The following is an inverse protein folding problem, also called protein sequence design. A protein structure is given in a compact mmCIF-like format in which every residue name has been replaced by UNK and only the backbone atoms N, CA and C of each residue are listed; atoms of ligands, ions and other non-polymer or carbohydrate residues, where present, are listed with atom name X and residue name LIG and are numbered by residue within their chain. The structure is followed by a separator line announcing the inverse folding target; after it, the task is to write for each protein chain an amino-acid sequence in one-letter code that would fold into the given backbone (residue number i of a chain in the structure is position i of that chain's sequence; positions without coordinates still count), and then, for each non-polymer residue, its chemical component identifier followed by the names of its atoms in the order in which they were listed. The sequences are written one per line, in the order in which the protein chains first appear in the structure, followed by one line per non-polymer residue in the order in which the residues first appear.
data_IF_745593620138
#
_entry.id   IF_745593620138
#
_cell.length_a   1.000
_cell.length_b   1.000
_cell.length_c   1.000
_cell.angle_alpha   90.00
_cell.angle_beta   90.00
_cell.angle_gamma   90.00
#
_symmetry.space_group_name_H-M   'P 1'
#
loop_
_entity.id
_entity.type
_entity.pdbx_description
1 polymer ?
#
# COMPACT_ATOMS: atom_id res chain seq x y z
N UNK A 1 -16.73 -3.45 -12.53
CA UNK A 1 -16.41 -2.02 -13.08
C UNK A 1 -17.42 -1.90 -13.92
N UNK A 2 -18.10 -3.34 -15.32
CA UNK A 2 -19.13 -3.03 -15.75
C UNK A 2 -20.99 -2.35 -14.75
N UNK A 3 -20.97 -2.69 -13.92
CA UNK A 3 -22.16 -2.04 -13.22
C UNK A 3 -22.29 -0.93 -12.39
N UNK A 4 -20.74 -0.64 -12.34
CA UNK A 4 -20.64 0.99 -12.33
C UNK A 4 -21.14 1.98 -13.63
N UNK A 5 -20.44 1.55 -14.76
CA UNK A 5 -20.58 1.98 -16.15
C UNK A 5 -21.81 2.17 -16.66
N UNK A 6 -22.67 0.87 -16.06
CA UNK A 6 -24.36 0.33 -16.52
C UNK A 6 -25.29 1.60 -15.79
N UNK A 7 -24.62 2.02 -14.40
CA UNK A 7 -25.27 3.20 -13.49
C UNK A 7 -25.04 4.89 -13.77
N UNK A 8 -23.92 4.67 -14.25
CA UNK A 8 -23.49 6.25 -14.41
C UNK A 8 -22.59 6.43 -15.48
N UNK A 9 -22.77 7.81 -16.04
CA UNK A 9 -21.69 7.96 -17.74
C UNK A 9 -20.61 8.16 -17.54
N UNK A 10 -19.68 7.24 -18.48
CA UNK A 10 -18.37 7.66 -18.53
C UNK A 10 -17.57 8.52 -18.64
N UNK A 11 -17.98 9.81 -18.09
CA UNK A 11 -17.52 11.31 -17.68
C UNK A 11 -17.41 11.52 -16.53
N UNK A 12 -18.10 10.63 -15.42
CA UNK A 12 -18.17 10.32 -13.83
C UNK A 12 -17.75 8.93 -13.58
N UNK A 13 -16.76 8.87 -14.12
CA UNK A 13 -15.88 7.63 -13.89
C UNK A 13 -14.24 7.75 -14.16
N UNK A 14 -13.58 7.91 -13.49
CA UNK A 14 -11.90 7.81 -13.87
C UNK A 14 -11.60 7.08 -13.31
N UNK A 15 -10.16 5.95 -13.98
CA UNK A 15 -10.18 4.72 -13.61
C UNK A 15 -8.12 5.19 -13.73
N UNK A 16 -7.77 5.02 -12.66
CA UNK A 16 -6.49 5.42 -13.01
C UNK A 16 -5.49 3.73 -12.23
N UNK A 17 -4.19 3.58 -12.55
CA UNK A 17 -3.95 2.60 -12.48
C UNK A 17 -2.52 2.57 -11.29
N UNK A 18 -2.12 2.46 -9.85
CA UNK A 18 -1.69 2.72 -9.16
C UNK A 18 0.39 2.51 -9.36
N UNK A 19 0.34 1.75 -10.66
CA UNK A 19 1.34 1.91 -11.50
C UNK A 19 1.97 3.49 -11.47
N UNK A 20 0.98 4.19 -12.07
CA UNK A 20 0.86 5.68 -12.81
C UNK A 20 0.91 6.48 -11.68
N UNK A 21 0.81 6.12 -10.65
CA UNK A 21 0.67 7.08 -8.73
C UNK A 21 2.13 6.66 -8.22
N UNK A 22 2.85 5.59 -9.02
CA UNK A 22 4.37 5.17 -8.33
C UNK A 22 5.24 5.81 -9.28
N UNK A 23 4.50 5.98 -10.56
CA UNK A 23 6.00 6.44 -11.07
C UNK A 23 6.04 7.95 -11.77
N UNK A 24 4.63 8.50 -12.35
CA UNK A 24 4.18 9.43 -12.59
C UNK A 24 3.39 10.54 -11.54
N UNK A 25 3.54 10.34 -10.21
CA UNK A 25 2.33 10.57 -9.12
C UNK A 25 1.90 12.31 -9.93
N UNK A 26 2.32 13.05 -9.93
CA UNK A 26 2.46 14.56 -10.60
C UNK A 26 1.40 14.80 -11.08
N UNK A 27 1.86 14.56 -12.32
CA UNK A 27 1.44 14.06 -13.89
C UNK A 27 -0.69 13.51 -13.17
N UNK A 28 -0.65 12.50 -12.44
CA UNK A 28 -1.88 12.20 -12.08
C UNK A 28 -2.76 12.50 -11.44
N UNK A 29 -1.65 13.51 -10.70
CA UNK A 29 -3.34 14.13 -9.22
C UNK A 29 -3.13 15.17 -10.10
N UNK A 30 -2.49 15.66 -11.28
CA UNK A 30 -3.70 17.34 -11.80
C UNK A 30 -4.14 16.10 -12.81
N UNK A 31 -3.78 15.03 -13.58
CA UNK A 31 -5.77 15.00 -14.13
C UNK A 31 -6.54 14.45 -13.01
N UNK A 32 -6.39 14.16 -12.03
CA UNK A 32 -7.20 14.04 -10.82
C UNK A 32 -8.07 15.10 -10.64
N UNK A 33 -7.30 16.41 -10.16
CA UNK A 33 -7.60 17.26 -9.75
C UNK A 33 -8.35 18.31 -11.19
N UNK A 34 -8.07 18.03 -11.99
CA UNK A 34 -9.08 18.72 -13.56
C UNK A 34 -10.24 17.59 -13.55
N UNK A 35 -10.59 16.73 -13.45
CA UNK A 35 -11.37 15.31 -13.46
C UNK A 35 -12.41 16.02 -12.09
N UNK A 36 -11.96 16.34 -11.12
CA UNK A 36 -12.59 16.78 -9.82
C UNK A 36 -13.03 18.53 -10.03
N UNK A 37 -12.68 19.04 -11.28
CA UNK A 37 -12.73 20.53 -11.46
C UNK A 37 -12.04 21.53 -10.15
N UNK A 38 -11.51 21.25 -9.54
CA UNK A 38 -10.72 21.84 -8.57
C UNK A 38 -9.15 22.19 -9.07
N UNK A 39 -8.04 23.07 -8.44
CA UNK A 39 -6.97 23.63 -9.13
C UNK A 39 -6.13 22.74 -9.30
N UNK A 40 -5.50 22.61 -10.52
CA UNK A 40 -5.05 21.41 -10.90
C UNK A 40 -2.99 21.77 -10.99
N UNK A 41 -3.11 23.50 -10.83
CA UNK A 41 -2.27 24.04 -10.25
C UNK A 41 -1.35 23.62 -8.83
N UNK A 42 -2.01 23.18 -8.35
CA UNK A 42 -1.86 22.54 -6.79
C UNK A 42 -1.04 21.63 -6.90
N UNK A 43 0.55 22.08 -6.17
CA UNK A 43 1.29 20.44 -5.95
C UNK A 43 1.60 19.92 -4.90
N UNK A 44 0.82 18.92 -4.21
CA UNK A 44 0.67 18.38 -2.89
C UNK A 44 2.56 17.80 -2.60
N UNK A 45 2.70 18.08 -1.21
CA UNK A 45 3.83 17.35 -0.65
C UNK A 45 4.36 15.92 -0.73
N UNK A 46 4.69 14.65 -1.44
CA UNK A 46 4.45 13.81 -2.16
C UNK A 46 5.96 13.33 -0.65
N UNK A 47 6.47 13.43 -0.01
CA UNK A 47 7.83 13.31 0.59
C UNK A 47 7.31 11.90 1.57
N UNK A 48 5.90 12.74 2.07
CA UNK A 48 5.28 11.19 3.00
C UNK A 48 4.80 9.88 2.04
N UNK A 49 5.10 8.60 2.20
CA UNK A 49 4.36 7.66 1.96
C UNK A 49 3.57 7.33 3.09
N UNK A 50 2.13 7.00 2.64
CA UNK A 50 1.61 7.01 3.66
C UNK A 50 0.87 5.21 3.12
N UNK A 51 0.27 4.32 4.01
CA UNK A 51 -0.40 2.72 3.81
C UNK A 51 0.96 1.99 3.15
N UNK A 52 2.16 1.85 3.68
CA UNK A 52 3.02 1.69 3.64
C UNK A 52 3.38 -0.06 4.51
N UNK A 53 3.03 -0.58 3.10
CA UNK A 53 3.08 -2.12 3.58
C UNK A 53 4.24 -2.87 4.86
N UNK A 54 4.18 -3.80 5.70
CA UNK A 54 4.30 -4.38 6.83
C UNK A 54 5.71 -5.22 6.74
N UNK A 55 5.38 -5.38 5.39
CA UNK A 55 6.48 -6.22 4.53
C UNK A 55 7.67 -5.68 4.08
N UNK A 56 8.13 -4.16 4.52
CA UNK A 56 8.58 -3.05 4.48
C UNK A 56 9.40 -2.88 5.85
N UNK A 57 8.65 -2.75 6.86
CA UNK A 57 8.82 -2.44 8.30
C UNK A 57 9.28 -3.76 8.51
N UNK A 58 10.83 -3.87 8.72
CA UNK A 58 11.38 -5.18 9.21
C UNK A 58 12.12 -4.88 10.89
N UNK A 59 11.65 -5.85 11.71
CA UNK A 59 12.52 -5.41 12.95
C UNK A 59 13.95 -6.10 13.04
N UNK A 60 14.91 -4.26 13.14
CA UNK A 60 15.97 -5.31 13.14
C UNK A 60 16.60 -6.06 13.85
N UNK A 61 15.79 -6.08 15.77
CA UNK A 61 15.70 -7.29 16.47
C UNK A 61 14.71 -7.73 16.98
N UNK A 62 14.38 -9.17 16.24
CA UNK A 62 12.78 -9.66 16.16
C UNK A 62 12.44 -10.02 17.88
N UNK A 63 13.19 -10.28 18.60
CA UNK A 63 13.37 -10.12 20.25
C UNK A 63 12.67 -9.26 20.74
N UNK A 64 13.11 -8.38 20.67
CA UNK A 64 13.09 -6.63 21.31
C UNK A 64 11.65 -6.63 20.39
N UNK A 65 11.34 -6.76 19.10
CA UNK A 65 10.43 -6.39 18.54
C UNK A 65 8.48 -7.32 19.41
N UNK A 66 9.46 -8.28 19.79
CA UNK A 66 8.17 -9.61 20.18
C UNK A 66 7.80 -8.80 21.57
N UNK A 67 9.25 -8.80 22.75
CA UNK A 67 9.04 -8.12 23.87
C UNK A 67 7.82 -7.22 23.85
N UNK A 68 7.97 -5.93 22.90
CA UNK A 68 7.51 -4.56 22.52
C UNK A 68 6.09 -4.46 22.51
N UNK A 69 5.87 -6.18 21.38
CA UNK A 69 4.39 -5.95 21.10
C UNK A 69 3.59 -7.12 21.22
N UNK A 70 4.27 -8.24 22.13
CA UNK A 70 3.42 -9.13 22.71
C UNK A 70 3.26 -8.60 23.85
N UNK A 71 2.07 -9.52 24.81
CA UNK A 71 1.97 -9.39 26.35
C UNK A 71 2.94 -10.36 27.04
N UNK A 72 3.66 -10.23 27.83
CA UNK A 72 5.11 -11.12 28.75
C UNK A 72 4.44 -10.28 30.05
N UNK A 73 5.40 -11.24 30.77
CA UNK A 73 5.40 -11.23 32.22
C UNK A 73 5.47 -10.11 32.83
N UNK A 74 6.82 -9.90 32.15
CA UNK A 74 7.64 -8.26 32.23
C UNK A 74 6.82 -7.35 32.59
N UNK A 75 5.90 -7.24 31.32
CA UNK A 75 5.42 -6.03 30.83
C UNK A 75 3.78 -5.78 31.95
N UNK A 76 3.20 -7.21 32.50
CA UNK A 76 2.26 -6.87 33.52
C UNK A 76 2.86 -6.42 34.69
N UNK A 77 4.07 -6.83 35.00
CA UNK A 77 4.92 -6.25 36.31
C UNK A 77 4.81 -4.60 36.10
N UNK A 78 5.26 -4.30 35.04
CA UNK A 78 5.77 -2.69 34.54
C UNK A 78 4.19 -2.03 34.36
N UNK A 79 3.27 -2.61 34.33
CA UNK A 79 1.81 -1.86 34.19
C UNK A 79 1.25 -1.54 35.89
N UNK A 80 2.25 -2.06 36.69
CA UNK A 80 1.75 -1.89 38.14
C UNK A 80 2.88 -0.50 38.60
N UNK A 81 4.18 -0.72 37.95
CA UNK A 81 4.58 0.10 38.40
C UNK A 81 4.95 1.98 37.81
N UNK A 82 4.31 1.93 36.27
CA UNK A 82 4.43 2.97 35.57
C UNK A 82 3.14 3.09 34.76
N UNK A 83 3.09 4.90 34.98
CA UNK A 83 1.80 5.42 34.02
C UNK A 83 1.75 5.38 32.43
N UNK A 84 0.64 5.02 32.19
CA UNK A 84 0.08 4.54 31.07
C UNK A 84 0.76 5.39 29.56
N UNK A 85 1.17 6.88 30.13
CA UNK A 85 1.82 7.47 29.20
C UNK A 85 3.23 7.48 28.97
N UNK A 86 3.90 7.17 30.12
CA UNK A 86 5.79 7.08 30.20
C UNK A 86 5.84 5.62 29.31
N UNK A 87 4.90 4.17 29.81
CA UNK A 87 4.82 3.34 29.11
C UNK A 87 4.48 3.17 27.26
N UNK A 88 3.34 4.09 26.74
CA UNK A 88 3.61 4.47 25.68
C UNK A 88 4.75 4.76 24.59
N UNK A 89 5.16 6.18 25.67
CA UNK A 89 5.96 6.82 24.90
C UNK A 89 7.34 6.21 24.49
N UNK A 90 7.86 5.19 25.95
CA UNK A 90 9.29 4.48 25.77
C UNK A 90 8.91 3.10 24.87
N UNK A 91 7.78 2.86 24.76
CA UNK A 91 7.85 1.72 23.32
C UNK A 91 7.46 2.25 22.40
N UNK A 92 6.90 3.45 22.41
CA UNK A 92 6.75 4.09 20.81
C UNK A 92 7.84 4.64 20.09
N UNK A 93 9.09 5.40 21.41
CA UNK A 93 10.38 5.63 20.50
C UNK A 93 11.23 3.97 20.36
N UNK A 94 11.25 3.20 21.74
CA UNK A 94 11.55 1.64 20.97
C UNK A 94 11.97 0.83 19.70
N UNK A 95 9.95 0.66 19.68
CA UNK A 95 9.70 0.47 18.43
C UNK A 95 10.11 1.29 17.29
N UNK A 96 9.91 2.67 17.30
CA UNK A 96 10.52 3.32 16.21
C UNK A 96 11.89 3.35 15.99
N UNK A 97 12.65 3.27 17.11
CA UNK A 97 14.05 2.54 16.73
C UNK A 97 14.75 1.10 16.13
N UNK A 98 13.63 0.48 16.42
CA UNK A 98 13.92 -1.20 16.01
C UNK A 98 13.06 -1.81 14.63
N UNK A 99 12.37 -0.80 14.69
CA UNK A 99 12.00 -1.05 13.14
C UNK A 99 12.95 -0.17 12.08
N UNK A 100 13.01 -1.03 11.38
CA UNK A 100 14.14 -0.33 10.12
C UNK A 100 12.79 -0.45 9.01
N UNK A 101 13.41 0.49 7.80
CA UNK A 101 12.58 0.12 6.14
C UNK A 101 13.84 -0.61 5.91
N UNK A 102 13.06 -1.83 5.37
CA UNK A 102 14.05 -2.89 4.36
C UNK A 102 13.86 -2.11 2.76
N UNK A 103 15.24 -1.90 2.41
CA UNK A 103 15.09 -1.38 1.15
C UNK A 103 14.49 -2.27 0.29
N UNK A 104 14.14 -4.22 -0.17
CA UNK A 104 13.13 -4.68 -0.30
C UNK A 104 12.28 -5.37 0.75
N UNK A 105 11.08 -5.26 0.10
CA UNK A 105 9.76 -5.92 1.43
C UNK A 105 10.60 -7.47 0.86
N UNK A 106 9.86 -8.07 2.13
CA UNK A 106 10.16 -9.34 1.69
C UNK A 106 9.32 -9.56 1.12
N UNK A 107 8.83 -9.66 -0.05
CA UNK A 107 7.57 -10.35 -0.82
C UNK A 107 8.03 -12.25 -1.79
N UNK A 108 6.95 -12.48 -0.95
CA UNK A 108 6.98 -14.23 -1.25
C UNK A 108 7.06 -14.18 -2.81
N UNK A 109 7.53 -14.71 -3.21
CA UNK A 109 7.78 -14.92 -4.94
C UNK A 109 6.96 -16.65 -5.01
N UNK A 110 5.75 -16.42 -5.81
CA UNK A 110 4.81 -17.42 -6.27
C UNK A 110 6.41 -18.51 -7.52
N UNK A 111 6.13 -19.26 -7.36
CA UNK A 111 6.80 -20.55 -8.12
C UNK A 111 6.41 -19.89 -9.82
N UNK A 112 7.23 -20.17 -10.67
CA UNK A 112 6.92 -19.67 -12.08
C UNK A 112 5.98 -20.23 -12.42
N UNK A 113 5.89 -21.41 -12.29
CA UNK A 113 4.31 -22.60 -12.41
C UNK A 113 3.15 -21.92 -12.25
N UNK A 114 3.01 -21.70 -10.95
CA UNK A 114 1.69 -21.29 -10.54
C UNK A 114 1.67 -19.74 -11.12
N UNK A 115 2.50 -18.90 -11.30
CA UNK A 115 2.57 -17.59 -12.20
C UNK A 115 1.93 -17.56 -13.82
N UNK A 116 2.38 -18.62 -14.32
CA UNK A 116 2.03 -19.34 -15.50
C UNK A 116 0.32 -19.38 -15.14
N UNK A 117 -0.07 -20.35 -14.52
CA UNK A 117 -1.46 -20.38 -14.06
C UNK A 117 -2.36 -19.17 -14.00
N UNK A 118 -1.84 -18.39 -12.81
CA UNK A 118 -2.93 -17.72 -12.66
C UNK A 118 -2.99 -16.59 -13.70
N UNK A 119 -1.82 -16.42 -14.67
CA UNK A 119 -1.81 -15.34 -15.52
C UNK A 119 -2.76 -16.24 -17.00
N UNK A 120 -2.60 -16.96 -17.23
CA UNK A 120 -3.77 -18.37 -17.94
C UNK A 120 -5.67 -17.72 -17.83
N UNK A 121 -5.60 -18.18 -16.33
CA UNK A 121 -6.59 -18.12 -15.41
C UNK A 121 -7.44 -16.87 -15.60
N UNK A 122 -6.46 -15.79 -15.43
CA UNK A 122 -6.74 -13.96 -15.09
C UNK A 122 -6.74 -13.24 -16.96
N UNK A 123 -6.02 -14.16 -18.05
CA UNK A 123 -6.13 -13.27 -19.17
C UNK A 123 -7.11 -12.67 -19.98
N UNK A 124 -8.23 -13.38 -19.83
CA UNK A 124 -9.04 -12.79 -20.25
C UNK A 124 -10.01 -11.83 -19.64
N UNK A 125 -10.19 -11.98 -18.48
CA UNK A 125 -10.41 -10.74 -17.25
C UNK A 125 -9.95 -9.41 -17.68
N UNK A 126 -8.30 -9.90 -18.02
CA UNK A 126 -7.67 -9.00 -18.32
C UNK A 126 -7.75 -8.36 -19.52
N UNK A 127 -8.20 -8.84 -20.32
CA UNK A 127 -8.54 -7.77 -21.56
C UNK A 127 -9.65 -7.38 -21.56
N UNK A 128 -10.51 -8.26 -20.93
CA UNK A 128 -12.34 -7.28 -20.84
C UNK A 128 -11.87 -5.93 -19.77
N UNK A 129 -10.97 -6.08 -19.30
CA UNK A 129 -11.02 -4.83 -18.20
C UNK A 129 -10.01 -3.50 -19.29
N UNK A 130 -8.90 -4.47 -19.80
CA UNK A 130 -8.11 -3.15 -20.54
C UNK A 130 -9.79 -2.65 -21.54
N UNK A 131 -10.16 -3.31 -22.78
CA UNK A 131 -11.17 -2.84 -23.17
C UNK A 131 -12.25 -1.58 -22.69
N UNK A 132 -12.56 -2.48 -21.57
CA UNK A 132 -13.87 -1.59 -20.14
C UNK A 132 -13.04 -0.37 -19.85
N UNK A 133 -11.69 -0.04 -19.77
CA UNK A 133 -11.30 1.11 -19.38
C UNK A 133 -10.25 2.07 -20.35
N UNK A 134 -10.32 1.20 -21.80
CA UNK A 134 -9.48 1.73 -22.51
C UNK A 134 -7.95 1.99 -22.03
N UNK A 135 -7.19 1.28 -21.39
CA UNK A 135 -5.98 1.59 -20.88
C UNK A 135 -5.02 -0.04 -21.51
N UNK A 136 -4.07 0.01 -21.63
CA UNK A 136 -3.55 -1.04 -22.20
C UNK A 136 -2.63 -1.70 -20.58
N UNK A 137 -2.63 -2.36 -20.15
CA UNK A 137 -2.78 -3.72 -19.26
C UNK A 137 -1.70 -4.97 -19.54
N UNK A 138 -0.89 -4.85 -20.58
CA UNK A 138 -0.30 -6.01 -21.30
C UNK A 138 0.51 -6.21 -20.43
N UNK A 139 0.97 -5.34 -19.23
CA UNK A 139 1.95 -5.35 -18.40
C UNK A 139 1.74 -6.64 -17.31
N UNK A 140 0.32 -6.72 -17.12
CA UNK A 140 0.04 -7.89 -16.38
C UNK A 140 -0.24 -9.12 -16.99
N UNK A 141 0.55 -9.81 -18.39
CA UNK A 141 0.18 -10.84 -18.60
C UNK A 141 1.74 -11.36 -18.84
N UNK A 142 2.45 -10.60 -19.09
CA UNK A 142 3.89 -10.96 -18.76
C UNK A 142 4.53 -11.39 -17.46
#
# INVERSE_FOLDING_TARGET
MKRYFEAFSSEQIRVYLYDDLRDKPIELLQEIFDFLKVDNKFTPDLSTKYNISQLKRVPRNTRLHNFLTKDNYIKSVLKIFFPIKLRQTITGYLNKKNITQAKEPFKPSFSAQLRTQLIEEYKEDIFNLQALINHDLSRWLE
#
